data_IF_159214649461
#
_entry.id   IF_159214649461
#
_cell.length_a   1.000
_cell.length_b   1.000
_cell.length_c   1.000
_cell.angle_alpha   90.00
_cell.angle_beta   90.00
_cell.angle_gamma   90.00
#
_symmetry.space_group_name_H-M   'P 1'
#
loop_
_entity.id
_entity.type
_entity.pdbx_description
1 polymer ?
#
# COMPACT_ATOMS: atom_id res chain seq x y z
N UNK A 1 0.09 2.90 -39.50
CA UNK A 1 1.16 3.86 -39.44
C UNK A 1 1.71 3.83 -38.11
N UNK A 2 0.76 4.14 -36.86
CA UNK A 2 1.42 4.54 -35.68
C UNK A 2 1.78 3.06 -35.21
N UNK A 3 0.59 2.22 -35.14
CA UNK A 3 0.94 0.75 -34.65
C UNK A 3 1.81 0.23 -34.71
N UNK A 4 2.35 0.57 -35.90
CA UNK A 4 4.16 -0.18 -36.68
C UNK A 4 5.11 0.59 -35.58
N UNK A 5 5.28 1.67 -35.45
CA UNK A 5 6.39 2.23 -34.75
C UNK A 5 6.59 1.82 -33.40
N UNK A 6 5.54 1.73 -32.31
CA UNK A 6 5.54 1.18 -30.93
C UNK A 6 6.18 -0.13 -31.07
N UNK A 7 6.13 -1.22 -32.12
CA UNK A 7 6.08 -2.19 -31.98
C UNK A 7 7.83 -2.16 -32.24
N UNK A 8 8.34 -1.44 -32.58
CA UNK A 8 9.93 -1.35 -33.09
C UNK A 8 10.47 -0.75 -31.71
N UNK A 9 10.25 -0.23 -30.58
CA UNK A 9 10.82 0.04 -29.46
C UNK A 9 11.12 -0.74 -28.48
N UNK A 10 10.24 -1.99 -28.47
CA UNK A 10 9.86 -3.16 -27.26
C UNK A 10 11.14 -3.96 -27.59
N UNK A 11 12.90 -3.59 -27.81
CA UNK A 11 13.61 -4.50 -27.60
C UNK A 11 13.45 -5.06 -25.89
N UNK A 12 13.81 -6.44 -26.24
CA UNK A 12 13.36 -6.65 -24.85
C UNK A 12 15.17 -5.84 -24.17
N UNK A 13 14.99 -5.73 -23.05
CA UNK A 13 15.86 -4.76 -22.22
C UNK A 13 17.23 -6.53 -21.89
N UNK A 14 18.55 -6.03 -21.59
CA UNK A 14 19.17 -6.94 -21.10
C UNK A 14 18.97 -7.05 -19.74
N UNK A 15 19.36 -8.09 -18.94
CA UNK A 15 19.02 -8.72 -17.66
C UNK A 15 19.19 -7.22 -16.62
N UNK A 16 20.65 -7.11 -17.13
CA UNK A 16 21.25 -5.81 -16.12
C UNK A 16 20.72 -4.26 -16.43
N UNK A 17 20.34 -4.04 -17.05
CA UNK A 17 19.39 -3.18 -17.52
C UNK A 17 17.94 -3.00 -17.02
N UNK A 18 17.45 -4.01 -17.32
CA UNK A 18 16.00 -4.38 -16.34
C UNK A 18 16.62 -4.56 -14.88
N UNK A 19 17.66 -5.03 -14.74
CA UNK A 19 17.87 -4.52 -12.89
C UNK A 19 17.87 -3.30 -12.35
N UNK A 20 18.97 -2.84 -13.27
CA UNK A 20 19.27 -1.28 -12.92
C UNK A 20 18.44 -0.42 -12.35
N UNK A 21 17.32 -0.10 -13.85
CA UNK A 21 16.10 0.28 -14.15
C UNK A 21 15.08 -0.02 -12.63
N UNK A 22 14.74 -1.37 -12.28
CA UNK A 22 13.64 -1.20 -11.00
C UNK A 22 14.63 -1.05 -9.73
N UNK A 23 16.03 -1.26 -9.76
CA UNK A 23 17.10 -1.16 -8.35
C UNK A 23 16.69 0.94 -8.39
N UNK A 24 17.31 1.58 -9.23
CA UNK A 24 16.96 2.99 -9.04
C UNK A 24 15.72 3.34 -8.68
N UNK A 25 14.32 2.72 -9.46
CA UNK A 25 12.69 3.13 -9.03
C UNK A 25 12.52 2.87 -7.32
N UNK A 26 13.33 1.63 -7.12
CA UNK A 26 13.04 1.33 -5.59
C UNK A 26 13.92 1.94 -4.99
N UNK A 27 14.69 2.83 -5.30
CA UNK A 27 15.44 3.79 -4.43
C UNK A 27 15.19 4.99 -4.41
N UNK A 28 14.25 5.69 -5.84
CA UNK A 28 13.69 6.84 -5.51
C UNK A 28 12.69 6.48 -4.94
N UNK A 29 11.84 5.37 -4.65
CA UNK A 29 10.44 5.23 -3.63
C UNK A 29 10.80 5.05 -2.44
N UNK A 30 12.18 4.79 -2.05
CA UNK A 30 12.00 4.74 -0.70
C UNK A 30 12.41 5.87 -0.09
N UNK A 31 13.56 6.59 -1.13
CA UNK A 31 13.56 8.26 -0.62
C UNK A 31 12.27 9.14 -0.49
N UNK A 32 11.82 8.71 -1.44
CA UNK A 32 10.17 9.74 -1.84
C UNK A 32 9.42 9.15 -0.12
N UNK A 33 9.59 8.01 0.57
CA UNK A 33 8.81 7.08 1.20
C UNK A 33 9.03 8.30 2.44
N UNK A 34 10.78 8.04 2.76
CA UNK A 34 10.93 8.52 3.83
C UNK A 34 10.77 10.28 3.96
N UNK A 35 11.11 10.90 2.77
CA UNK A 35 10.07 12.60 2.45
C UNK A 35 9.06 12.73 2.44
N UNK A 36 8.31 11.82 2.85
CA UNK A 36 6.62 11.45 3.02
C UNK A 36 6.65 12.08 4.52
N UNK A 37 7.58 10.85 5.53
CA UNK A 37 7.43 10.86 6.99
C UNK A 37 7.70 12.16 7.69
N UNK A 38 8.63 12.81 7.08
CA UNK A 38 8.85 13.70 8.00
C UNK A 38 7.81 15.24 7.64
N UNK A 39 7.49 15.74 6.60
CA UNK A 39 6.19 16.64 7.11
C UNK A 39 4.85 16.26 7.24
N UNK A 40 4.95 14.75 7.17
CA UNK A 40 4.03 14.51 8.41
C UNK A 40 3.54 14.64 9.39
N UNK A 41 4.71 14.30 10.41
CA UNK A 41 4.90 14.25 11.56
C UNK A 41 4.97 15.52 12.31
N UNK A 42 5.87 16.42 11.12
CA UNK A 42 5.93 18.14 11.38
C UNK A 42 4.48 18.67 11.53
N UNK A 43 3.48 18.46 10.21
CA UNK A 43 2.34 18.68 10.52
C UNK A 43 1.44 18.12 11.06
N UNK A 44 1.35 17.50 11.55
CA UNK A 44 0.34 16.38 12.22
C UNK A 44 0.48 15.92 13.69
N UNK A 45 1.77 15.89 13.92
CA UNK A 45 2.38 14.95 15.35
C UNK A 45 2.57 13.82 15.42
N UNK A 46 3.46 13.52 16.11
CA UNK A 46 3.15 11.84 16.75
C UNK A 46 1.87 11.00 17.04
N UNK A 47 0.97 11.76 17.18
CA UNK A 47 -0.79 10.86 17.45
C UNK A 47 -0.87 10.74 16.27
N UNK A 48 -0.67 11.12 14.94
CA UNK A 48 -1.38 11.59 13.66
C UNK A 48 -0.50 10.05 13.08
N UNK A 49 0.73 10.50 13.14
CA UNK A 49 1.55 9.30 12.88
C UNK A 49 1.37 7.81 13.71
N UNK A 50 1.25 7.74 14.86
CA UNK A 50 0.79 6.43 15.84
C UNK A 50 -0.58 5.93 14.73
N UNK A 51 -1.42 6.88 14.35
CA UNK A 51 -2.93 6.23 13.20
C UNK A 51 -2.46 5.88 12.30
N UNK A 52 -1.68 6.82 11.94
CA UNK A 52 -1.16 6.10 10.05
C UNK A 52 -0.53 4.71 10.06
N UNK A 53 0.82 4.87 11.16
CA UNK A 53 1.23 3.59 11.58
C UNK A 53 0.40 2.61 11.75
N UNK A 54 -0.47 2.01 12.55
CA UNK A 54 -1.54 1.03 13.18
C UNK A 54 -2.38 0.93 11.97
N UNK A 55 -3.06 1.67 11.11
CA UNK A 55 -3.01 1.32 10.01
C UNK A 55 -2.80 0.62 8.68
N UNK A 56 -1.29 1.15 8.85
CA UNK A 56 -0.42 0.64 7.58
C UNK A 56 0.14 -1.00 8.17
N UNK A 57 -0.10 -1.46 9.59
CA UNK A 57 0.43 -2.59 10.11
C UNK A 57 -0.77 -3.75 10.15
N UNK A 58 -1.71 -3.56 9.97
CA UNK A 58 -3.03 -4.21 9.74
C UNK A 58 -3.27 -4.09 8.19
N UNK A 59 -2.95 -3.61 7.32
CA UNK A 59 -2.45 -3.47 5.52
C UNK A 59 -1.58 -4.41 5.84
N UNK A 60 -0.11 -4.13 6.11
CA UNK A 60 0.82 -5.42 5.60
C UNK A 60 0.57 -6.44 5.29
N UNK A 61 -0.11 -7.53 6.31
CA UNK A 61 -0.44 -8.64 6.62
C UNK A 61 -0.74 -9.16 4.90
N UNK A 62 -2.03 -8.45 5.08
CA UNK A 62 -3.22 -8.58 4.27
C UNK A 62 -2.70 -8.33 2.80
N UNK A 63 -1.67 -7.19 2.51
CA UNK A 63 -1.40 -6.73 1.12
C UNK A 63 0.15 -8.22 1.08
N UNK A 64 0.47 -8.41 1.75
CA UNK A 64 1.56 -9.46 1.59
C UNK A 64 1.18 -10.84 1.30
N UNK A 65 -0.31 -11.48 1.85
CA UNK A 65 -0.95 -12.40 1.19
C UNK A 65 -1.10 -12.19 0.11
N UNK A 66 -1.93 -11.03 -0.41
CA UNK A 66 -2.34 -11.29 -1.78
C UNK A 66 -1.55 -10.56 -3.17
N UNK A 67 0.02 -10.38 -2.42
CA UNK A 67 0.85 -9.85 -3.70
C UNK A 67 2.21 -10.45 -3.76
N UNK A 68 2.68 -11.37 -2.08
CA UNK A 68 3.57 -11.86 -2.21
C UNK A 68 4.58 -12.61 -3.30
N UNK A 69 3.82 -13.86 -3.88
CA UNK A 69 4.23 -14.98 -4.63
C UNK A 69 3.59 -14.84 -5.96
N UNK A 70 2.09 -14.07 -6.35
CA UNK A 70 2.03 -13.98 -6.77
C UNK A 70 2.60 -13.50 -8.61
N UNK A 71 3.03 -12.34 -8.32
CA UNK A 71 3.64 -11.65 -9.46
C UNK A 71 4.83 -12.03 -9.85
N UNK A 72 5.43 -12.80 -9.15
CA UNK A 72 6.53 -13.71 -9.24
C UNK A 72 6.18 -14.98 -10.25
N UNK A 73 5.09 -15.86 -9.82
CA UNK A 73 4.75 -16.81 -10.40
C UNK A 73 4.17 -16.36 -11.75
N UNK A 74 3.53 -15.04 -12.23
CA UNK A 74 2.87 -14.71 -13.49
C UNK A 74 4.26 -14.33 -14.50
N UNK A 75 5.31 -13.69 -13.70
CA UNK A 75 6.56 -13.19 -14.48
C UNK A 75 7.21 -14.38 -14.79
N UNK A 76 7.56 -15.39 -14.02
CA UNK A 76 7.97 -16.91 -13.79
C UNK A 76 6.95 -17.68 -15.38
N UNK A 77 6.01 -17.64 -15.23
CA UNK A 77 5.32 -18.30 -16.11
C UNK A 77 5.25 -17.52 -17.37
N UNK A 78 5.27 -16.54 -17.82
CA UNK A 78 5.05 -15.56 -19.03
C UNK A 78 6.47 -15.73 -19.46
N UNK A 79 7.71 -15.71 -18.70
CA UNK A 79 8.92 -16.07 -19.68
C UNK A 79 9.05 -17.11 -19.92
N UNK A 80 8.79 -18.34 -19.24
CA UNK A 80 9.03 -19.31 -19.67
C UNK A 80 7.81 -19.77 -20.85
N UNK A 81 6.87 -19.01 -21.39
CA UNK A 81 5.66 -19.38 -22.59
C UNK A 81 6.54 -19.29 -23.16
N UNK A 82 7.13 -17.61 -23.43
CA UNK A 82 7.86 -17.30 -24.30
C UNK A 82 9.28 -17.90 -24.98
N UNK A 83 9.70 -18.21 -23.83
CA UNK A 83 11.16 -19.42 -24.04
C UNK A 83 10.67 -20.52 -25.06
N UNK A 84 9.26 -20.95 -24.48
CA UNK A 84 9.00 -21.88 -25.21
C UNK A 84 7.84 -21.58 -26.30
N UNK A 85 8.01 -20.87 -26.69
CA UNK A 85 7.36 -19.85 -28.31
C UNK A 85 6.04 -20.07 -27.96
N UNK A 86 5.19 -20.32 -26.80
CA UNK A 86 3.95 -20.52 -26.17
C UNK A 86 3.54 -18.78 -26.31
N UNK A 87 3.06 -18.46 -27.28
CA UNK A 87 2.55 -17.07 -27.26
C UNK A 87 0.88 -16.64 -26.87
N UNK A 88 0.48 -18.04 -27.50
CA UNK A 88 -1.25 -17.85 -26.73
C UNK A 88 -1.49 -18.08 -25.20
N UNK A 89 -0.31 -18.77 -24.52
CA UNK A 89 -0.18 -19.44 -23.03
C UNK A 89 0.26 -17.88 -22.61
N UNK A 90 1.04 -16.80 -23.06
CA UNK A 90 0.83 -15.61 -21.88
C UNK A 90 -0.45 -15.01 -22.13
N UNK A 91 -1.09 -14.72 -23.12
CA UNK A 91 -2.49 -14.04 -23.14
C UNK A 91 -3.18 -14.88 -22.03
N UNK A 92 -3.15 -16.01 -22.18
CA UNK A 92 -4.10 -16.78 -20.82
C UNK A 92 -3.56 -17.03 -19.83
N UNK A 93 -2.37 -17.31 -19.38
CA UNK A 93 -1.75 -16.39 -17.61
C UNK A 93 -2.02 -15.13 -17.14
N UNK A 94 -2.17 -13.89 -18.54
CA UNK A 94 -2.25 -12.53 -17.44
C UNK A 94 -3.84 -12.41 -17.90
N UNK A 95 -4.78 -12.63 -18.70
CA UNK A 95 -6.32 -13.23 -18.09
C UNK A 95 -6.57 -13.47 -16.70
N UNK A 96 -6.16 -15.02 -16.76
CA UNK A 96 -6.08 -15.37 -15.22
C UNK A 96 -5.28 -14.83 -14.23
N UNK A 97 -4.37 -13.98 -14.44
CA UNK A 97 -3.73 -13.45 -13.19
C UNK A 97 -4.65 -12.00 -12.99
N UNK A 98 -4.97 -11.44 -13.75
CA UNK A 98 -6.00 -10.19 -13.68
C UNK A 98 -7.31 -10.67 -12.65
N UNK A 99 -7.95 -12.11 -13.18
CA UNK A 99 -9.16 -12.49 -12.33
C UNK A 99 -8.26 -13.16 -10.81
N UNK A 100 -7.35 -13.59 -10.63
CA UNK A 100 -6.65 -14.18 -9.13
C UNK A 100 -6.43 -12.21 -8.28
N UNK A 101 -6.08 -11.48 -9.01
CA UNK A 101 -5.47 -10.25 -8.44
C UNK A 101 -6.58 -10.02 -7.79
N UNK A 102 -7.89 -9.78 -9.02
CA UNK A 102 -9.01 -8.52 -8.76
C UNK A 102 -9.55 -9.28 -7.58
N UNK A 103 -9.81 -10.62 -7.68
CA UNK A 103 -10.58 -11.37 -6.18
C UNK A 103 -9.45 -11.07 -5.03
N UNK A 104 -8.46 -11.54 -5.64
CA UNK A 104 -7.91 -11.57 -3.76
C UNK A 104 -7.82 -9.78 -3.02
N UNK A 105 -7.52 -9.10 -4.50
CA UNK A 105 -7.72 -7.53 -3.68
C UNK A 105 -9.36 -7.40 -3.30
N UNK A 106 -10.18 -7.48 -3.88
CA UNK A 106 -11.59 -7.68 -3.59
C UNK A 106 -11.45 -8.08 -2.37
N UNK A 107 -11.42 -8.99 -1.58
CA UNK A 107 -11.22 -10.24 -0.52
C UNK A 107 -10.31 -9.10 0.70
N UNK A 108 -9.12 -8.77 0.56
CA UNK A 108 -8.36 -8.40 1.02
C UNK A 108 -8.71 -6.55 1.39
N UNK A 109 -9.63 -5.67 0.65
CA UNK A 109 -10.36 -4.53 0.51
C UNK A 109 -11.49 -5.05 2.01
N UNK A 110 -12.31 -5.92 1.78
CA UNK A 110 -13.25 -6.41 2.32
C UNK A 110 -12.62 -6.51 3.81
N UNK A 111 -12.00 -7.62 3.81
CA UNK A 111 -11.62 -8.01 5.00
C UNK A 111 -10.73 -6.86 5.49
N UNK A 112 -10.09 -5.89 5.52
CA UNK A 112 -9.88 -4.55 5.98
C UNK A 112 -11.02 -3.65 6.26
N UNK A 113 -11.76 -3.51 5.58
CA UNK A 113 -13.06 -2.93 5.99
C UNK A 113 -14.09 -3.42 7.22
N UNK A 114 -14.59 -4.82 7.07
CA UNK A 114 -15.02 -5.46 7.99
C UNK A 114 -14.16 -5.27 9.15
N UNK A 115 -12.80 -6.05 8.90
CA UNK A 115 -12.22 -6.13 10.35
C UNK A 115 -11.57 -4.64 11.29
N UNK A 116 -11.70 -3.38 10.43
CA UNK A 116 -11.46 -1.81 11.10
C UNK A 116 -11.80 -1.56 12.14
N UNK A 117 -13.06 -1.99 12.41
CA UNK A 117 -13.51 -1.82 14.12
C UNK A 117 -13.16 -2.81 14.99
N UNK A 118 -12.97 -3.76 14.76
CA UNK A 118 -12.35 -5.39 15.29
C UNK A 118 -10.77 -4.53 15.85
N UNK A 119 -9.93 -4.25 14.90
CA UNK A 119 -8.62 -4.16 14.90
C UNK A 119 -8.44 -2.56 15.86
N UNK A 120 -8.83 -2.08 15.56
CA UNK A 120 -9.00 -0.53 16.19
C UNK A 120 -9.03 -0.62 17.60
N UNK A 121 -10.27 -1.60 18.03
CA UNK A 121 -10.81 -1.58 19.71
C UNK A 121 -9.82 -2.95 20.05
N UNK A 122 -8.98 -3.62 19.65
CA UNK A 122 -8.21 -4.77 20.00
C UNK A 122 -6.80 -3.67 20.49
N UNK A 123 -6.79 -3.02 19.74
CA UNK A 123 -5.16 -1.94 19.66
C UNK A 123 -5.30 -1.11 20.63
N UNK A 124 -7.05 -0.68 21.11
CA UNK A 124 -7.30 0.37 22.28
C UNK A 124 -7.02 1.61 21.51
N UNK A 125 -7.29 1.87 20.38
CA UNK A 125 -7.36 3.27 19.88
C UNK A 125 -8.15 3.30 19.02
N UNK A 126 -9.49 3.67 19.01
CA UNK A 126 -10.51 3.62 17.74
C UNK A 126 -10.89 4.66 16.73
N UNK A 127 -9.48 5.79 17.23
CA UNK A 127 -9.72 6.47 16.11
C UNK A 127 -8.74 6.27 15.06
N UNK A 128 -8.45 5.46 15.19
CA UNK A 128 -7.11 4.92 13.86
C UNK A 128 -8.21 3.94 12.74
N UNK A 129 -9.42 4.01 13.28
CA UNK A 129 -10.61 3.27 12.10
C UNK A 129 -10.58 4.16 10.78
N UNK A 130 -10.86 5.18 11.00
CA UNK A 130 -11.13 5.99 9.54
C UNK A 130 -9.60 5.72 8.88
N UNK A 131 -8.62 5.73 9.33
CA UNK A 131 -7.30 5.48 8.39
C UNK A 131 -7.25 4.22 7.86
N UNK A 132 -7.78 2.72 8.66
CA UNK A 132 -7.92 1.95 8.13
C UNK A 132 -8.75 1.98 7.04
N UNK A 133 -9.74 2.12 7.05
CA UNK A 133 -11.07 2.40 6.46
C UNK A 133 -10.26 2.73 4.63
N UNK A 134 -10.06 3.78 4.87
CA UNK A 134 -9.68 4.91 3.69
C UNK A 134 -8.53 4.20 2.90
N UNK A 135 -7.70 2.93 3.93
CA UNK A 135 -6.02 3.14 3.03
C UNK A 135 -6.79 1.39 2.25
N UNK A 136 -8.12 0.69 2.92
CA UNK A 136 -8.57 -0.24 2.46
C UNK A 136 -8.72 -0.38 0.89
N UNK A 137 -8.62 0.03 0.22
CA UNK A 137 -8.96 -0.53 -1.40
C UNK A 137 -7.61 0.10 -2.03
N UNK A 138 -6.39 0.51 -1.17
CA UNK A 138 -5.21 0.39 -1.47
C UNK A 138 -4.57 -1.65 -2.01
N UNK A 139 -5.38 -2.18 -1.18
CA UNK A 139 -5.67 -3.51 -1.83
C UNK A 139 -5.53 -4.00 -2.60
N UNK A 140 -6.62 -3.38 -3.27
CA UNK A 140 -7.17 -3.94 -4.51
C UNK A 140 -6.73 -3.05 -5.71
N UNK A 141 -6.04 -2.21 -5.41
CA UNK A 141 -5.17 -1.26 -6.46
C UNK A 141 -4.02 -1.65 -6.54
N UNK A 142 -3.05 -1.91 -5.27
CA UNK A 142 -1.87 -2.66 -5.68
C UNK A 142 -2.54 -4.19 -6.19
N UNK A 143 -2.65 -4.81 -5.82
CA UNK A 143 -3.03 -6.57 -7.12
C UNK A 143 -3.53 -6.20 -8.11
N UNK A 144 -3.76 -5.07 -8.12
CA UNK A 144 -4.84 -4.66 -9.86
C UNK A 144 -3.10 -4.12 -10.75
N UNK A 145 -2.20 -3.55 -10.29
CA UNK A 145 -1.13 -3.01 -10.74
C UNK A 145 -0.23 -4.85 -10.79
N UNK A 146 -0.06 -5.31 -9.72
CA UNK A 146 0.51 -6.22 -9.99
C UNK A 146 0.83 -7.37 -10.64
N UNK A 147 -0.96 -7.72 -11.42
CA UNK A 147 -0.58 -8.37 -12.03
C UNK A 147 -0.35 -8.16 -13.78
N UNK A 148 -0.35 -6.22 -13.69
CA UNK A 148 0.60 -5.89 -14.97
C UNK A 148 2.18 -6.12 -14.44
N UNK A 149 2.86 -5.94 -13.37
CA UNK A 149 4.14 -6.12 -13.09
C UNK A 149 4.33 -7.37 -13.59
N UNK A 150 3.81 -8.35 -13.30
CA UNK A 150 4.09 -9.62 -13.40
C UNK A 150 4.43 -9.98 -14.87
N UNK A 151 3.25 -9.45 -15.88
CA UNK A 151 3.45 -9.56 -17.40
C UNK A 151 4.66 -8.81 -17.69
N UNK A 152 4.80 -7.56 -17.58
CA UNK A 152 5.72 -7.02 -17.97
C UNK A 152 7.18 -7.32 -17.86
N UNK A 153 7.17 -7.61 -16.23
CA UNK A 153 8.24 -8.44 -16.04
C UNK A 153 9.15 -9.69 -16.66
N UNK A 154 8.08 -10.42 -16.83
CA UNK A 154 7.93 -11.50 -17.79
C UNK A 154 8.49 -11.56 -19.22
N UNK A 155 7.95 -10.29 -19.89
CA UNK A 155 8.43 -10.21 -21.23
C UNK A 155 9.63 -9.19 -21.41
N UNK A 156 10.31 -8.82 -19.98
CA UNK A 156 11.31 -8.49 -19.54
C UNK A 156 11.76 -6.74 -20.43
N UNK A 157 10.04 -6.61 -20.07
CA UNK A 157 10.13 -4.88 -20.44
C UNK A 157 9.69 -4.53 -18.48
N UNK A 158 10.97 -3.93 -17.71
CA UNK A 158 10.82 -3.61 -16.53
C UNK A 158 10.43 -1.62 -16.39
N UNK A 159 10.11 -1.18 -17.64
CA UNK A 159 9.86 0.32 -17.52
C UNK A 159 8.30 0.41 -16.93
N UNK A 160 7.49 -0.15 -17.32
CA UNK A 160 6.20 -0.02 -16.72
C UNK A 160 6.11 -0.26 -15.05
N UNK A 161 6.41 -1.40 -14.34
CA UNK A 161 6.89 -1.72 -13.23
C UNK A 161 7.86 -0.17 -12.73
N UNK A 162 8.53 0.43 -13.02
CA UNK A 162 9.66 1.27 -12.66
C UNK A 162 8.85 2.83 -12.36
N UNK A 163 8.21 2.97 -13.74
CA UNK A 163 7.56 4.02 -13.61
C UNK A 163 6.17 4.27 -12.82
N UNK A 164 5.32 3.08 -12.23
CA UNK A 164 4.23 2.72 -11.74
C UNK A 164 4.31 2.81 -10.34
N UNK A 165 5.87 1.95 -9.82
CA UNK A 165 6.32 2.39 -8.60
C UNK A 165 6.75 4.12 -8.07
N UNK A 166 7.44 4.54 -9.26
CA UNK A 166 7.48 6.03 -8.65
C UNK A 166 6.47 6.73 -8.56
N UNK A 167 5.23 6.46 -9.59
CA UNK A 167 3.97 7.26 -9.60
C UNK A 167 3.31 6.85 -8.03
N UNK A 168 3.09 5.58 -7.76
CA UNK A 168 2.75 5.46 -6.96
C UNK A 168 3.77 5.86 -5.51
N UNK A 169 4.70 6.40 -5.39
CA UNK A 169 5.29 6.46 -4.65
C UNK A 169 5.16 8.20 -4.41
N UNK A 170 5.18 9.19 -5.80
CA UNK A 170 4.79 10.69 -5.80
C UNK A 170 3.54 10.73 -5.45
N UNK A 171 2.84 9.99 -5.91
CA UNK A 171 1.18 10.17 -5.23
C UNK A 171 1.34 9.92 -3.62
N UNK A 172 1.83 9.43 -3.10
CA UNK A 172 1.84 8.90 -1.55
C UNK A 172 2.56 10.19 -0.85
N UNK A 173 3.16 10.71 -1.52
CA UNK A 173 3.85 11.88 -0.93
C UNK A 173 3.40 13.19 -1.35
N UNK A 174 3.03 13.67 -2.61
CA UNK A 174 2.43 15.17 -2.95
C UNK A 174 0.40 14.99 -2.65
N UNK A 175 -0.18 13.66 -2.65
CA UNK A 175 -1.39 14.30 -1.96
C UNK A 175 -1.63 13.39 -0.55
N UNK A 176 -0.99 12.63 -0.25
CA UNK A 176 -0.83 12.70 1.16
C UNK A 176 -0.39 13.42 1.89
N UNK A 177 0.86 14.35 1.30
CA UNK A 177 0.92 15.97 2.48
C UNK A 177 -0.22 16.44 1.43
N UNK A 178 -0.80 16.32 1.16
CA UNK A 178 -1.81 17.82 0.41
C UNK A 178 -3.34 17.34 0.92
N UNK A 179 -3.32 15.97 1.28
CA UNK A 179 -5.22 16.13 1.83
C UNK A 179 -4.39 15.79 3.17
N UNK A 180 -3.83 15.51 3.83
CA UNK A 180 -3.41 15.45 5.05
C UNK A 180 -3.53 17.25 5.64
N UNK A 181 -2.57 18.24 4.81
CA UNK A 181 -2.92 19.85 5.40
C UNK A 181 -4.13 20.13 5.07
N UNK A 182 -4.55 19.47 3.86
CA UNK A 182 -6.49 20.12 3.67
C UNK A 182 -7.23 19.98 5.16
N UNK A 183 -7.04 18.24 5.13
CA UNK A 183 -7.81 17.84 6.62
C UNK A 183 -7.72 18.74 8.42
N UNK A 184 -6.08 18.99 7.88
CA UNK A 184 -5.74 20.42 9.02
C UNK A 184 -6.71 21.57 8.81
N UNK A 185 -6.07 22.36 7.61
CA UNK A 185 -6.96 23.40 7.20
C UNK A 185 -8.43 23.27 7.59
N UNK A 186 -8.84 22.34 7.15
CA UNK A 186 -10.14 22.45 7.07
C UNK A 186 -10.69 22.26 8.88
N UNK A 187 -10.05 21.75 9.53
CA UNK A 187 -10.73 21.21 11.11
C UNK A 187 -10.26 22.67 11.50
N UNK A 188 -9.17 23.75 11.55
CA UNK A 188 -9.00 24.54 12.13
C UNK A 188 -9.99 26.09 11.74
N UNK A 189 -10.42 25.72 10.95
CA UNK A 189 -11.03 26.86 9.94
C UNK A 189 -12.32 26.98 10.45
N UNK A 190 -13.19 25.67 10.35
CA UNK A 190 -14.62 25.09 11.23
C UNK A 190 -14.44 25.82 12.86
N UNK A 191 -13.29 25.17 13.34
CA UNK A 191 -13.08 25.91 14.43
C UNK A 191 -13.34 27.37 14.82
N UNK A 192 -12.73 28.21 14.31
CA UNK A 192 -12.71 29.84 13.97
C UNK A 192 -13.89 29.88 13.77
N UNK A 193 -15.20 29.49 12.85
CA UNK A 193 -16.24 29.57 12.79
C UNK A 193 -17.26 29.39 13.75
N UNK A 194 -17.30 28.29 14.38
CA UNK A 194 -18.51 27.78 14.77
C UNK A 194 -18.04 26.80 16.20
N UNK A 195 -16.61 26.85 17.00
CA UNK A 195 -16.44 26.10 17.89
C UNK A 195 -16.37 24.63 17.58
N UNK A 196 -17.13 24.14 16.31
CA UNK A 196 -17.06 23.11 16.13
C UNK A 196 -16.01 22.41 15.11
N UNK A 197 -15.54 21.13 15.06
CA UNK A 197 -14.33 20.23 14.33
C UNK A 197 -15.14 18.98 13.97
N UNK A 198 -15.36 18.99 12.70
CA UNK A 198 -15.72 17.89 12.12
C UNK A 198 -17.17 17.14 12.63
N UNK A 199 -17.78 18.12 13.09
CA UNK A 199 -19.41 17.75 13.49
C UNK A 199 -19.07 17.55 15.30
N UNK A 200 -18.05 17.46 16.14
CA UNK A 200 -17.82 18.05 17.59
C UNK A 200 -17.37 19.22 17.99
N UNK A 201 -18.60 19.50 18.98
CA UNK A 201 -18.38 20.71 19.89
C UNK A 201 -16.91 21.07 20.53
N UNK A 202 -16.84 22.12 20.45
CA UNK A 202 -14.46 22.17 20.83
C UNK A 202 -14.63 23.59 21.68
N UNK A 203 -14.21 24.01 22.67
CA UNK A 203 -14.77 24.60 23.66
C UNK A 203 -12.73 25.20 23.49
N UNK A 204 -11.69 24.61 22.98
CA UNK A 204 -10.12 25.12 22.77
C UNK A 204 -9.13 24.64 21.43
N UNK A 205 -8.41 25.54 21.13
CA UNK A 205 -7.51 25.31 19.90
C UNK A 205 -7.06 23.69 20.17
N UNK A 206 -6.96 23.64 21.18
CA UNK A 206 -5.64 22.16 21.47
C UNK A 206 -6.55 21.41 21.56
N UNK A 207 -8.22 20.77 21.51
CA UNK A 207 -8.99 20.10 21.44
C UNK A 207 -8.95 19.68 19.93
N UNK A 208 -9.45 21.08 19.15
CA UNK A 208 -10.02 21.06 17.71
C UNK A 208 -8.51 20.40 17.32
N UNK A 209 -7.63 20.86 17.88
CA UNK A 209 -6.07 20.44 17.02
C UNK A 209 -6.26 18.62 17.27
N UNK A 210 -6.72 18.22 18.47
CA UNK A 210 -6.45 16.53 18.69
C UNK A 210 -7.64 15.71 18.14
N UNK A 211 -8.69 16.27 17.91
CA UNK A 211 -9.80 15.82 16.93
C UNK A 211 -9.67 15.77 15.39
N UNK A 212 -8.84 16.86 15.25
CA UNK A 212 -8.06 16.82 13.82
C UNK A 212 -6.91 15.85 13.28
N UNK A 213 -6.43 15.44 14.11
CA UNK A 213 -4.94 14.41 13.79
C UNK A 213 -5.52 13.44 13.00
N UNK A 214 -6.78 12.48 13.48
CA UNK A 214 -7.27 11.65 13.07
C UNK A 214 -7.54 11.61 11.63
N UNK A 215 -8.31 12.46 10.91
CA UNK A 215 -8.31 13.25 10.14
C UNK A 215 -7.31 13.61 8.83
N UNK A 216 -6.58 14.14 9.54
CA UNK A 216 -4.85 14.39 8.96
C UNK A 216 -4.19 13.38 8.24
N UNK A 217 -4.50 11.77 9.59
CA UNK A 217 -3.95 10.63 9.40
C UNK A 217 -4.79 10.33 8.44
N UNK A 218 -6.04 10.17 7.84
CA UNK A 218 -7.07 9.49 6.86
C UNK A 218 -6.49 10.19 5.84
N UNK A 219 -6.81 11.43 6.10
CA UNK A 219 -6.20 12.21 4.41
C UNK A 219 -4.91 11.80 3.37
N UNK A 220 -3.68 11.77 4.95
CA UNK A 220 -2.34 10.83 4.58
C UNK A 220 -2.86 9.85 3.88
N UNK A 221 -3.29 9.01 4.33
CA UNK A 221 -3.66 7.48 4.33
C UNK A 221 -4.97 7.37 2.60
N UNK A 222 -5.42 8.13 2.22
CA UNK A 222 -6.17 8.71 1.20
C UNK A 222 -5.20 8.55 -0.13
N UNK A 223 -4.38 9.37 0.05
CA UNK A 223 -2.82 10.20 -0.90
C UNK A 223 -2.61 8.99 -1.01
N UNK A 224 -2.07 8.04 -0.27
CA UNK A 224 -1.35 6.52 -0.57
C UNK A 224 -2.38 5.63 -1.60
N UNK A 225 -3.97 5.59 -1.03
CA UNK A 225 -4.88 5.19 -1.59
C UNK A 225 -5.22 5.60 -3.15
N UNK A 226 -4.88 7.02 -3.38
CA UNK A 226 -5.77 7.55 -4.85
C UNK A 226 -3.92 7.47 -5.54
N UNK A 227 -2.26 7.35 -4.87
CA UNK A 227 -1.32 6.65 -5.83
C UNK A 227 -1.18 5.59 -6.02
N UNK A 228 -2.13 4.43 -5.99
CA UNK A 228 -2.16 2.99 -5.97
C UNK A 228 -2.66 2.99 -6.96
N UNK A 229 -4.43 3.79 -7.08
CA UNK A 229 -4.67 4.05 -8.13
C UNK A 229 -4.32 4.52 -9.04
N UNK A 230 -3.86 5.94 -9.25
CA UNK A 230 -2.94 6.21 -10.22
C UNK A 230 -2.24 5.48 -10.91
N UNK A 231 -1.18 4.59 -10.23
CA UNK A 231 -0.51 3.69 -10.38
C UNK A 231 -1.08 2.59 -11.82
N UNK A 232 -2.29 2.30 -10.61
CA UNK A 232 -2.82 1.33 -11.99
C UNK A 232 -3.53 1.62 -13.01
N UNK A 233 -4.32 3.20 -13.04
CA UNK A 233 -4.09 3.43 -14.68
C UNK A 233 -3.24 3.41 -15.19
N UNK A 234 -2.48 3.90 -14.87
CA UNK A 234 -1.00 4.60 -15.74
C UNK A 234 -0.29 2.90 -16.42
N UNK A 235 -0.91 1.88 -15.63
CA UNK A 235 -0.33 0.47 -15.62
C UNK A 235 -1.45 -0.09 -16.52
N UNK A 236 -2.73 0.10 -16.64
CA UNK A 236 -3.51 0.10 -17.18
C UNK A 236 -4.02 0.55 -19.15
N UNK A 237 -3.11 2.18 -18.69
CA UNK A 237 -3.22 2.56 -20.01
C UNK A 237 -2.24 2.29 -21.29
N UNK A 238 -1.20 2.02 -19.97
CA UNK A 238 -0.17 1.55 -21.03
C UNK A 238 -0.18 0.14 -21.76
N UNK A 239 -0.92 -0.67 -20.80
CA UNK A 239 -1.29 -2.00 -21.30
C UNK A 239 -2.10 -2.03 -22.49
N UNK A 240 -2.96 -0.83 -22.59
CA UNK A 240 -4.03 -0.22 -23.90
C UNK A 240 -3.33 -0.71 -25.12
N UNK A 241 -1.81 0.87 -24.97
CA UNK A 241 -1.27 1.21 -25.63
C UNK A 241 -0.50 0.27 -26.16
N UNK A 242 0.45 -0.58 -25.50
CA UNK A 242 1.04 -1.36 -25.72
C UNK A 242 1.02 -2.93 -25.79
N UNK A 243 0.01 -3.34 -24.97
CA UNK A 243 -0.40 -4.35 -25.14
C UNK A 243 0.50 -5.65 -24.49
N UNK A 244 0.39 -6.94 -24.44
CA UNK A 244 1.14 -7.66 -24.06
C UNK A 244 2.85 -7.88 -24.25
N UNK A 245 2.69 -7.10 -25.51
CA UNK A 245 4.27 -7.15 -25.75
C UNK A 245 4.70 -8.36 -27.26
N UNK A 246 3.58 -8.97 -27.37
CA UNK A 246 3.26 -10.30 -28.36
C UNK A 246 2.90 -9.81 -29.85
N UNK A 247 3.77 -9.79 -31.00
CA UNK A 247 3.04 -9.70 -32.05
C UNK A 247 1.89 -10.85 -32.79
N UNK A 248 1.10 -10.16 -33.83
CA UNK A 248 -0.10 -11.20 -34.34
C UNK A 248 0.10 -12.27 -34.45
N UNK A 249 1.64 -12.44 -35.66
CA UNK A 249 2.35 -13.20 -36.17
C UNK A 249 2.88 -14.44 -35.24
N UNK A 250 3.38 -13.94 -34.53
CA UNK A 250 3.96 -14.99 -33.26
C UNK A 250 2.92 -15.97 -32.92
N UNK A 251 1.68 -15.20 -32.34
CA UNK A 251 0.47 -15.57 -31.93
C UNK A 251 -0.57 -16.42 -32.82
N UNK A 252 -0.16 -16.22 -34.32
CA UNK A 252 -1.11 -17.10 -34.68
C UNK A 252 -0.40 -18.27 -35.34
N UNK A 253 1.12 -18.43 -34.74
CA UNK A 253 2.17 -19.31 -35.18
C UNK A 253 2.54 -20.34 -33.51
N UNK A 254 1.61 -20.09 -32.83
CA UNK A 254 1.74 -20.63 -31.33
C UNK A 254 0.82 -22.05 -31.24
N UNK A 255 1.64 -22.85 -30.30
CA UNK A 255 0.47 -23.96 -30.36
C UNK A 255 -0.15 -23.71 -29.71
N UNK A 256 -1.66 -24.71 -29.22
CA UNK A 256 -2.68 -24.31 -28.57
C UNK A 256 -2.54 -23.81 -27.30
N UNK A 257 -3.35 -22.76 -26.37
CA UNK A 257 -2.89 -22.66 -25.13
C UNK A 257 -3.39 -23.67 -24.33
N UNK A 258 -2.56 -24.00 -23.17
CA UNK A 258 -2.70 -24.58 -21.69
C UNK A 258 -4.15 -24.39 -21.08
N UNK A 259 -5.18 -25.58 -20.61
CA UNK A 259 -6.29 -25.22 -20.26
C UNK A 259 -6.17 -24.21 -18.83
N UNK A 260 -7.11 -23.48 -18.71
CA UNK A 260 -7.30 -22.11 -17.63
C UNK A 260 -6.83 -23.27 -16.24
N UNK A 261 -7.57 -24.64 -16.04
CA UNK A 261 -7.41 -24.91 -14.77
C UNK A 261 -5.66 -25.71 -14.82
N UNK A 262 -4.93 -25.67 -15.56
CA UNK A 262 -3.99 -26.55 -15.70
C UNK A 262 -2.82 -24.68 -15.05
N UNK A 263 -2.83 -23.48 -16.26
CA UNK A 263 -2.10 -22.61 -15.67
C UNK A 263 -2.46 -21.88 -14.29
N UNK A 264 -4.09 -22.04 -13.70
CA UNK A 264 -4.38 -21.86 -12.51
C UNK A 264 -3.45 -22.66 -11.29
N UNK A 265 -3.27 -23.98 -11.61
CA UNK A 265 -2.46 -24.70 -10.35
C UNK A 265 -1.51 -24.64 -10.57
N UNK A 266 -0.25 -24.03 -12.10
CA UNK A 266 0.40 -23.65 -12.25
C UNK A 266 1.05 -22.21 -11.56
N UNK A 267 0.69 -20.96 -11.21
CA UNK A 267 0.28 -20.25 -10.61
C UNK A 267 0.31 -20.72 -9.24
N UNK A 268 -0.43 -21.03 -8.89
CA UNK A 268 -0.84 -21.73 -7.27
C UNK A 268 0.41 -22.29 -7.08
N UNK A 269 0.83 -23.61 -7.69
CA UNK A 269 2.25 -23.68 -7.02
C UNK A 269 3.34 -23.01 -6.23
N UNK A 270 3.58 -21.91 -7.97
CA UNK A 270 4.90 -21.58 -7.52
C UNK A 270 4.89 -20.16 -6.16
N UNK A 271 3.35 -19.40 -6.44
CA UNK A 271 3.18 -18.41 -5.39
C UNK A 271 2.77 -18.70 -3.73
N UNK A 272 2.22 -19.75 -3.47
CA UNK A 272 1.94 -20.32 -2.68
C UNK A 272 3.07 -20.85 -1.56
N UNK A 273 4.40 -21.02 -1.79
CA UNK A 273 5.14 -21.57 -1.44
C UNK A 273 5.91 -19.96 -0.98
N UNK A 274 6.00 -19.09 -1.93
CA UNK A 274 6.63 -18.00 -1.87
C UNK A 274 5.51 -17.29 -0.88
N UNK A 275 4.32 -16.81 -0.94
CA UNK A 275 3.39 -16.25 0.03
C UNK A 275 3.80 -17.01 1.38
N UNK A 276 3.83 -18.10 1.73
CA UNK A 276 3.80 -18.59 3.12
C UNK A 276 5.75 -18.55 3.68
N UNK A 277 6.54 -18.18 2.84
CA UNK A 277 7.39 -18.07 3.24
C UNK A 277 7.69 -16.15 3.56
N UNK A 278 7.01 -15.71 2.69
CA UNK A 278 6.53 -14.19 3.04
C UNK A 278 5.89 -13.83 4.33
N UNK A 279 5.06 -14.35 4.69
CA UNK A 279 3.91 -14.66 5.75
C UNK A 279 4.67 -14.76 7.14
N UNK A 280 5.71 -15.95 6.96
CA UNK A 280 6.88 -16.07 8.63
C UNK A 280 7.17 -15.28 8.85
N UNK A 281 8.22 -14.34 7.69
CA UNK A 281 8.74 -12.96 8.09
C UNK A 281 7.57 -12.15 8.72
N UNK A 282 6.49 -11.47 8.14
CA UNK A 282 5.62 -10.88 8.65
C UNK A 282 5.06 -11.48 10.29
N UNK A 283 4.72 -12.44 10.28
CA UNK A 283 4.67 -12.82 11.26
C UNK A 283 5.01 -12.73 12.30
N UNK A 284 6.51 -12.84 12.50
CA UNK A 284 7.24 -12.01 13.24
C UNK A 284 7.15 -10.15 13.71
N UNK A 285 6.85 -10.13 12.86
CA UNK A 285 6.61 -8.28 13.06
C UNK A 285 5.13 -7.77 13.55
N UNK A 286 4.58 -8.91 13.47
CA UNK A 286 3.12 -8.87 13.94
C UNK A 286 2.77 -9.08 15.30
N UNK A 287 3.98 -10.09 15.28
CA UNK A 287 3.48 -10.46 17.42
C UNK A 287 4.74 -9.65 17.93
N UNK A 288 5.78 -9.18 16.95
CA UNK A 288 6.25 -7.68 17.94
C UNK A 288 5.05 -7.01 18.40
N UNK A 289 4.59 -6.27 16.90
CA UNK A 289 3.89 -5.36 17.72
C UNK A 289 2.79 -5.58 18.30
N UNK A 290 1.67 -6.91 18.35
CA UNK A 290 0.77 -7.43 18.84
C UNK A 290 1.12 -7.23 20.41
N UNK A 291 2.92 -7.75 21.02
CA UNK A 291 3.41 -7.64 22.28
C UNK A 291 3.81 -6.46 22.81
N UNK A 292 4.37 -5.50 22.17
CA UNK A 292 4.64 -4.22 22.37
C UNK A 292 3.56 -3.59 22.43
N UNK A 293 1.86 -3.74 21.72
CA UNK A 293 0.76 -2.77 22.07
C UNK A 293 0.09 -3.03 23.47
N UNK A 294 0.11 -4.61 23.57
CA UNK A 294 -0.37 -4.80 24.96
C UNK A 294 0.41 -4.58 25.82
N UNK A 295 1.92 -4.87 25.60
CA UNK A 295 2.55 -4.17 26.83
C UNK A 295 1.92 -2.93 27.31
N UNK A 296 2.59 -2.04 26.05
CA UNK A 296 2.37 -0.47 26.31
C UNK A 296 0.81 -0.38 27.03
N UNK A 297 -0.16 -1.10 26.78
CA UNK A 297 -1.46 -0.75 26.66
C UNK A 297 -1.41 -0.95 28.60
N UNK A 298 -1.12 -2.47 28.70
CA UNK A 298 -1.09 -2.68 30.36
C UNK A 298 -0.02 -2.23 31.27
N UNK A 299 1.05 -1.36 30.52
CA UNK A 299 1.23 -0.15 31.51
C UNK A 299 0.67 1.33 31.65
N UNK A 300 -0.01 1.74 30.67
CA UNK A 300 -0.67 2.28 30.56
C UNK A 300 -2.18 2.50 31.29
N UNK A 301 -2.83 1.15 31.09
CA UNK A 301 -4.14 0.90 32.49
C UNK A 301 -3.39 0.62 33.70
N UNK A 302 -1.86 0.72 34.02
CA UNK A 302 -1.66 -0.04 35.36
C UNK A 302 -0.61 1.10 35.96
N UNK A 303 -0.22 0.98 37.35
CA UNK A 303 0.80 2.28 38.05
C UNK A 303 2.15 2.43 37.52
N UNK A 304 2.05 1.69 36.25
CA UNK A 304 3.23 2.50 35.24
C UNK A 304 2.46 3.50 34.37
N UNK A 305 1.59 3.98 34.32
CA UNK A 305 0.73 5.20 33.44
C UNK A 305 1.71 6.31 33.85
N UNK A 306 1.63 6.52 35.75
CA UNK A 306 1.96 7.51 36.01
C UNK A 306 3.62 7.79 35.67
N UNK A 307 4.47 6.81 36.05
CA UNK A 307 5.65 6.72 35.75
C UNK A 307 6.33 6.82 33.96
N UNK A 308 5.28 6.32 32.67
CA UNK A 308 5.27 6.71 31.65
C UNK A 308 5.24 8.45 31.29
N UNK A 309 4.42 8.78 32.29
CA UNK A 309 4.02 10.54 32.12
C UNK A 309 5.16 11.06 32.71
N UNK A 310 5.71 10.60 33.93
CA UNK A 310 6.89 11.56 34.51
C UNK A 310 8.12 11.51 33.33
N UNK A 311 8.98 10.37 33.08
CA UNK A 311 9.66 9.93 31.81
C UNK A 311 9.51 10.38 30.55
N UNK A 312 8.19 11.15 29.78
CA UNK A 312 7.86 11.85 28.83
C UNK A 312 7.48 12.81 28.96
N UNK A 313 6.89 13.86 30.77
CA UNK A 313 6.71 14.87 30.69
C UNK A 313 7.16 16.01 29.36
N UNK A 314 7.76 16.16 29.60
CA UNK A 314 8.38 17.24 28.28
C UNK A 314 8.16 17.31 27.07
N UNK A 315 8.27 15.96 26.78
CA UNK A 315 7.81 15.58 25.30
C UNK A 315 6.54 15.72 25.24
N UNK A 316 5.91 14.97 25.85
CA UNK A 316 4.28 15.05 25.97
C UNK A 316 3.27 16.49 26.26
N UNK A 317 4.31 17.10 26.78
CA UNK A 317 3.78 18.73 27.05
C UNK A 317 3.97 19.38 25.36
N UNK A 318 5.33 18.98 24.96
CA UNK A 318 5.31 20.17 23.71
C UNK A 318 4.68 19.50 22.27
N UNK A 319 4.17 18.08 22.68
CA UNK A 319 3.44 17.94 21.56
C UNK A 319 2.03 17.80 21.81
N UNK A 320 1.18 18.36 23.00
CA UNK A 320 -0.02 18.47 23.42
C UNK A 320 -0.62 17.47 24.15
N UNK A 321 0.19 16.60 24.27
CA UNK A 321 -0.43 15.05 24.40
C UNK A 321 -1.09 15.04 25.48
N UNK A 322 -2.82 14.81 25.73
CA UNK A 322 -3.09 14.49 27.17
C UNK A 322 -4.01 13.10 26.87
N UNK A 323 -3.88 12.17 27.95
CA UNK A 323 -5.40 11.39 27.74
C UNK A 323 -4.15 9.78 27.28
N UNK A 324 -4.51 8.64 28.25
CA UNK A 324 -3.88 7.65 27.85
C UNK A 324 -4.00 7.01 26.46
N UNK A 325 -4.69 6.80 25.78
CA UNK A 325 -4.88 6.67 24.08
C UNK A 325 -4.10 7.24 23.61
N UNK A 326 -3.78 8.55 23.99
CA UNK A 326 -2.97 10.22 22.97
C UNK A 326 -1.48 9.23 23.24
N UNK A 327 -1.51 9.08 24.17
CA UNK A 327 0.22 8.71 24.92
C UNK A 327 0.54 7.63 24.21
N UNK A 328 -0.41 6.86 24.39
CA UNK A 328 -0.08 5.48 23.68
C UNK A 328 0.07 5.59 22.35
N UNK A 329 -1.02 5.91 21.40
CA UNK A 329 -0.74 6.73 20.16
C UNK A 329 0.49 7.16 19.66
N UNK A 330 1.43 8.13 20.65
CA UNK A 330 2.17 9.08 20.60
C UNK A 330 3.43 8.09 20.74
N UNK A 331 3.28 6.96 21.90
CA UNK A 331 4.52 5.96 21.86
C UNK A 331 4.96 5.00 20.96
N UNK A 332 3.26 4.34 19.88
CA UNK A 332 3.47 3.48 19.31
C UNK A 332 4.23 4.69 17.64
N UNK A 333 3.79 5.68 17.44
CA UNK A 333 4.72 6.43 16.35
C UNK A 333 5.92 7.14 16.52
N UNK A 334 6.88 7.67 17.71
CA UNK A 334 7.88 7.02 18.28
C UNK A 334 8.88 5.77 17.45
#
# INVERSE_FOLDING_TARGET
>A
MARTRVQAQNKSQSFLQGALILSVAAVISKVVGALFKIPLQKMAGMVAWGYFEIAYQFYLPIYTIAIAGLPLAVSRMVSESIALEQYRDVRTVYRLAIKIFLTCGLVGTLIMWIGADAYANFVGIPESRQCIVVMAPTVLFCCLVSAHRGLYEGTRNMIPTAVSQIIESLGKLVLGIGFGYAAMWWGQHQFAQGGTVFGQTVSTAQEATAISQGYVAAGAMLGVTIGSALAWLYTMWYHHRVGEGITREQRLNSPPSRSNKAVFRAIMAIAIPITLGSLATQLTSILDMLSLQRCLKLVMDGDGAQTVREMYQSQLAAAGVTGSDKILSWLTGN
#
